data_IF_186944188627
#
_entry.id   IF_186944188627
#
_cell.length_a   1.000
_cell.length_b   1.000
_cell.length_c   1.000
_cell.angle_alpha   90.00
_cell.angle_beta   90.00
_cell.angle_gamma   90.00
#
_symmetry.space_group_name_H-M   'P 1'
#
loop_
_entity.id
_entity.type
_entity.pdbx_description
1 polymer ?
#
# COMPACT_ATOMS: atom_id res chain seq x y z
N UNK A 1 59.89 29.97 -10.06
CA UNK A 1 59.85 29.26 -8.43
C UNK A 1 58.72 29.55 -8.20
N UNK A 2 58.05 29.17 -7.44
CA UNK A 2 56.71 28.49 -7.38
C UNK A 2 55.78 29.55 -6.53
N UNK A 3 54.25 28.72 -6.87
CA UNK A 3 53.55 30.22 -6.38
C UNK A 3 51.63 29.53 -6.64
N UNK A 4 51.71 28.28 -6.90
CA UNK A 4 50.23 27.67 -7.05
C UNK A 4 48.93 27.69 -5.90
N UNK A 5 48.11 28.54 -6.03
CA UNK A 5 46.94 28.52 -5.05
C UNK A 5 45.96 27.96 -5.80
N UNK A 6 45.20 26.89 -5.86
CA UNK A 6 43.65 26.92 -6.21
C UNK A 6 43.07 26.87 -4.98
N UNK A 7 41.87 27.67 -4.75
CA UNK A 7 40.75 27.50 -3.86
C UNK A 7 40.09 27.40 -4.54
N UNK A 8 39.14 25.97 -3.64
CA UNK A 8 37.85 25.39 -4.28
C UNK A 8 36.66 26.41 -4.34
N UNK A 9 35.97 25.98 -5.54
CA UNK A 9 34.39 26.38 -5.76
C UNK A 9 33.57 25.03 -6.43
N UNK A 10 32.52 25.01 -5.78
CA UNK A 10 31.87 23.81 -5.60
C UNK A 10 31.05 23.84 -6.82
N UNK A 11 30.92 22.89 -7.64
CA UNK A 11 29.74 22.50 -8.36
C UNK A 11 28.99 21.62 -7.61
N UNK A 12 27.57 21.38 -7.87
CA UNK A 12 26.72 20.65 -7.34
C UNK A 12 26.03 20.31 -8.94
N UNK A 13 26.20 18.86 -8.40
CA UNK A 13 25.69 17.84 -9.27
C UNK A 13 24.43 16.97 -8.78
N UNK A 14 23.39 17.23 -9.40
CA UNK A 14 21.62 16.37 -8.75
C UNK A 14 22.15 15.10 -9.49
N UNK A 15 21.63 13.74 -8.94
CA UNK A 15 21.95 12.30 -9.23
C UNK A 15 22.38 11.52 -8.51
N UNK A 16 22.28 11.75 -6.90
CA UNK A 16 23.05 10.50 -5.82
C UNK A 16 22.24 9.69 -5.67
N UNK A 17 22.00 8.55 -6.45
CA UNK A 17 21.97 6.87 -6.35
C UNK A 17 22.32 6.48 -4.67
N UNK A 18 21.23 6.74 -3.97
CA UNK A 18 21.46 6.65 -2.11
C UNK A 18 20.99 4.72 -2.51
N UNK A 19 22.31 4.80 -1.92
CA UNK A 19 22.46 2.57 -1.34
C UNK A 19 21.71 2.05 -0.61
N UNK A 20 20.76 1.61 -1.23
CA UNK A 20 20.04 0.81 0.09
C UNK A 20 20.22 0.34 1.28
N UNK A 21 21.61 0.41 1.32
CA UNK A 21 22.05 0.30 3.21
C UNK A 21 21.44 1.72 4.10
N UNK A 22 21.24 2.39 3.73
CA UNK A 22 19.88 3.56 4.87
C UNK A 22 18.44 2.91 5.18
N UNK A 23 18.34 1.93 4.57
CA UNK A 23 16.95 1.18 4.81
C UNK A 23 16.90 0.46 5.51
N UNK A 24 18.29 -0.37 6.08
CA UNK A 24 18.72 -1.70 6.51
C UNK A 24 18.85 -1.34 8.27
N UNK A 25 18.77 -0.68 8.84
CA UNK A 25 19.09 -0.10 9.95
C UNK A 25 18.12 -0.56 11.54
N UNK A 26 17.05 -1.31 10.91
CA UNK A 26 15.84 -1.49 12.25
C UNK A 26 15.56 -2.84 12.10
N UNK A 27 15.92 -3.76 11.17
CA UNK A 27 16.02 -4.91 10.84
C UNK A 27 17.27 -5.92 11.71
N UNK A 28 17.41 -5.59 12.94
CA UNK A 28 17.61 -6.53 13.73
C UNK A 28 17.31 -7.31 14.86
N UNK A 29 16.88 -8.62 14.10
CA UNK A 29 16.31 -9.66 15.14
C UNK A 29 16.74 -10.83 14.85
N UNK A 30 17.23 -11.96 15.71
CA UNK A 30 17.69 -13.17 15.51
C UNK A 30 18.47 -13.43 14.53
N UNK A 31 19.71 -13.36 14.91
CA UNK A 31 20.74 -14.39 14.48
C UNK A 31 21.71 -14.52 15.87
N UNK A 32 20.65 -15.18 16.72
CA UNK A 32 21.53 -15.84 18.19
C UNK A 32 22.19 -17.23 17.48
N UNK A 33 23.78 -16.68 17.62
CA UNK A 33 24.76 -18.35 17.06
C UNK A 33 24.69 -18.37 18.63
N UNK A 34 24.21 -19.97 18.43
CA UNK A 34 24.40 -20.73 19.12
C UNK A 34 25.89 -21.17 19.71
N UNK A 35 26.64 -20.72 20.33
CA UNK A 35 27.98 -21.06 20.82
C UNK A 35 27.61 -21.91 22.11
N UNK A 36 28.34 -22.72 22.01
CA UNK A 36 27.71 -23.56 23.25
C UNK A 36 28.39 -23.64 24.70
N UNK A 37 27.46 -23.53 25.32
CA UNK A 37 27.80 -23.68 27.12
C UNK A 37 28.18 -25.04 26.94
N UNK A 38 30.07 -25.96 26.90
CA UNK A 38 30.38 -26.50 27.26
C UNK A 38 31.38 -26.17 27.56
N UNK A 39 31.96 -26.17 29.08
CA UNK A 39 33.15 -26.08 29.53
C UNK A 39 34.21 -26.13 29.13
N UNK A 40 35.15 -25.63 27.73
CA UNK A 40 36.60 -25.40 27.92
C UNK A 40 37.22 -24.10 28.19
N UNK A 41 38.02 -24.16 28.90
CA UNK A 41 38.68 -23.06 29.53
C UNK A 41 39.25 -22.17 28.17
N UNK A 42 38.78 -21.17 27.45
CA UNK A 42 39.23 -20.13 26.94
C UNK A 42 39.96 -19.06 27.24
N UNK A 43 41.40 -19.38 27.21
CA UNK A 43 42.45 -18.51 27.82
C UNK A 43 42.08 -17.03 26.86
N UNK A 44 42.18 -15.95 27.03
CA UNK A 44 41.73 -14.59 26.58
C UNK A 44 43.27 -14.32 25.78
N UNK A 45 43.24 -15.53 24.76
CA UNK A 45 43.67 -14.85 23.55
C UNK A 45 43.15 -13.64 23.03
N UNK A 46 43.66 -12.12 23.10
CA UNK A 46 42.83 -10.80 21.91
C UNK A 46 43.12 -11.37 20.72
N UNK A 47 42.62 -12.09 20.31
CA UNK A 47 41.94 -12.10 18.86
C UNK A 47 42.52 -10.82 18.13
N UNK A 48 43.61 -10.38 17.63
CA UNK A 48 43.53 -9.25 17.04
C UNK A 48 43.24 -9.31 15.83
N UNK A 49 41.70 -9.29 15.33
CA UNK A 49 41.06 -8.77 14.45
C UNK A 49 41.69 -7.92 13.04
N UNK A 50 41.90 -9.06 12.11
CA UNK A 50 42.51 -8.39 11.16
C UNK A 50 41.25 -7.89 10.15
N UNK A 51 41.84 -6.69 10.23
CA UNK A 51 40.71 -5.51 10.07
C UNK A 51 40.18 -6.04 8.29
N UNK A 52 41.05 -5.88 7.89
CA UNK A 52 40.98 -6.27 6.38
C UNK A 52 40.00 -7.23 5.78
N UNK A 53 40.70 -8.73 6.52
CA UNK A 53 40.19 -10.04 6.77
C UNK A 53 38.20 -10.01 6.71
N UNK A 54 38.30 -9.12 8.24
CA UNK A 54 36.72 -9.21 8.60
C UNK A 54 35.92 -8.19 7.55
N UNK A 55 36.61 -7.11 6.94
CA UNK A 55 35.72 -5.83 6.29
C UNK A 55 35.43 -7.01 4.80
N UNK A 56 36.21 -8.23 4.31
CA UNK A 56 35.91 -8.43 3.49
C UNK A 56 35.03 -10.18 3.55
N UNK A 57 34.97 -10.82 4.88
CA UNK A 57 34.15 -11.58 5.04
C UNK A 57 32.87 -11.00 5.26
N UNK A 58 32.09 -9.96 5.72
CA UNK A 58 31.67 -9.03 5.91
C UNK A 58 30.50 -8.80 4.34
N UNK A 59 31.57 -8.13 3.54
CA UNK A 59 30.96 -7.95 2.66
C UNK A 59 30.84 -9.35 1.86
N UNK A 60 31.26 -10.12 1.81
CA UNK A 60 31.00 -11.82 1.60
C UNK A 60 29.08 -12.55 2.14
N UNK A 61 29.58 -12.19 3.32
CA UNK A 61 27.97 -12.54 4.15
C UNK A 61 27.00 -11.01 3.77
N UNK A 62 27.31 -9.99 3.49
CA UNK A 62 25.98 -9.25 2.94
C UNK A 62 25.70 -9.35 1.34
N UNK A 63 26.64 -10.11 0.70
CA UNK A 63 26.02 -10.14 -0.78
C UNK A 63 25.47 -11.44 -1.06
N UNK A 64 25.69 -12.62 0.58
CA UNK A 64 25.16 -13.84 0.27
C UNK A 64 23.49 -13.41 0.97
N UNK A 65 23.37 -12.63 1.80
CA UNK A 65 22.40 -12.05 2.79
C UNK A 65 21.09 -11.54 1.85
N UNK A 66 21.99 -10.45 0.84
CA UNK A 66 21.17 -9.91 -0.08
C UNK A 66 20.53 -11.10 -1.01
N UNK A 67 21.01 -11.55 -1.52
CA UNK A 67 20.51 -12.99 -2.35
C UNK A 67 19.42 -14.00 -1.63
N UNK A 68 19.94 -14.31 -0.44
CA UNK A 68 18.41 -14.97 0.14
C UNK A 68 17.29 -14.28 0.73
N UNK A 69 17.11 -12.73 0.56
CA UNK A 69 16.61 -12.11 0.49
C UNK A 69 15.67 -11.71 -0.42
N UNK A 70 16.64 -11.88 -1.61
CA UNK A 70 16.12 -11.60 -3.02
C UNK A 70 14.84 -12.59 -3.65
N UNK A 71 15.92 -13.83 -3.13
CA UNK A 71 15.22 -15.11 -3.22
C UNK A 71 13.98 -15.32 -2.65
N UNK A 72 14.05 -15.33 -1.37
CA UNK A 72 12.82 -15.58 -0.52
C UNK A 72 11.52 -14.55 -0.69
N UNK A 73 12.02 -13.46 -1.23
CA UNK A 73 10.71 -12.37 -1.49
C UNK A 73 10.08 -12.61 -3.12
N UNK A 74 11.34 -13.32 -3.95
CA UNK A 74 10.64 -13.67 -5.31
C UNK A 74 9.67 -14.60 -5.11
N UNK A 75 10.43 -15.66 -4.29
CA UNK A 75 9.60 -16.99 -4.10
C UNK A 75 8.28 -16.75 -3.78
N UNK A 76 8.29 -15.73 -2.83
CA UNK A 76 6.81 -15.67 -2.32
C UNK A 76 5.82 -14.34 -3.10
N UNK A 77 6.87 -13.43 -3.71
CA UNK A 77 5.66 -12.83 -4.44
C UNK A 77 5.30 -14.36 -6.23
N UNK A 78 6.33 -15.27 -6.76
CA UNK A 78 5.73 -15.84 -7.55
C UNK A 78 4.68 -16.93 -7.13
N UNK A 79 4.77 -17.42 -5.71
CA UNK A 79 3.85 -18.54 -5.55
C UNK A 79 2.06 -17.56 -4.92
N UNK A 80 2.45 -16.24 -4.35
CA UNK A 80 0.96 -15.54 -4.03
C UNK A 80 0.42 -14.82 -5.75
N UNK A 81 1.41 -14.78 -6.74
CA UNK A 81 0.51 -14.20 -7.74
C UNK A 81 0.24 -16.03 -8.23
N UNK A 82 0.69 -16.53 -8.18
CA UNK A 82 -0.03 -17.96 -8.78
C UNK A 82 -1.68 -18.54 -7.99
N UNK A 83 -1.62 -17.85 -6.88
CA UNK A 83 -2.10 -18.75 -5.83
C UNK A 83 -3.52 -17.14 -5.72
N UNK A 84 -2.78 -15.87 -6.28
CA UNK A 84 -4.18 -15.07 -6.34
C UNK A 84 -4.73 -15.07 -7.62
N UNK A 85 -4.40 -15.34 -8.86
CA UNK A 85 -4.66 -15.55 -10.12
C UNK A 85 -6.40 -16.66 -9.97
N UNK A 86 -6.48 -17.28 -8.89
CA UNK A 86 -7.83 -18.19 -8.73
C UNK A 86 -8.19 -18.07 -7.38
N UNK A 87 -9.38 -18.02 -6.68
CA UNK A 87 -10.13 -17.68 -5.99
C UNK A 87 -9.96 -18.54 -5.27
N UNK A 88 -10.00 -20.09 -5.21
CA UNK A 88 -10.00 -21.28 -4.55
C UNK A 88 -8.42 -21.65 -3.79
N UNK A 89 -7.63 -21.47 -4.52
CA UNK A 89 -6.35 -21.28 -4.19
C UNK A 89 -5.79 -20.25 -3.47
N UNK A 90 -6.25 -19.06 -3.53
CA UNK A 90 -6.56 -17.74 -2.59
C UNK A 90 -6.75 -17.97 -1.32
N UNK A 91 -8.19 -18.78 -1.12
CA UNK A 91 -8.54 -19.26 0.55
C UNK A 91 -7.23 -20.13 0.99
N UNK A 92 -6.93 -20.96 -0.14
CA UNK A 92 -6.51 -21.91 0.67
C UNK A 92 -4.87 -21.49 0.78
N UNK A 93 -4.15 -21.21 0.48
CA UNK A 93 -3.00 -20.58 0.80
C UNK A 93 -3.25 -19.42 2.22
N UNK A 94 -4.51 -18.78 1.90
CA UNK A 94 -4.44 -17.74 2.95
C UNK A 94 -4.59 -18.22 4.40
N UNK A 95 -5.94 -19.61 4.68
CA UNK A 95 -6.24 -20.67 5.89
C UNK A 95 -4.84 -21.04 5.93
N UNK A 96 -4.32 -21.76 4.86
CA UNK A 96 -3.07 -22.56 5.48
C UNK A 96 -1.92 -21.89 6.00
N UNK A 97 -1.60 -20.10 5.72
CA UNK A 97 -1.04 -19.76 6.25
C UNK A 97 -1.55 -19.11 7.81
N UNK A 98 -2.85 -18.88 7.72
CA UNK A 98 -3.53 -18.51 9.33
C UNK A 98 -3.27 -19.59 9.92
N UNK A 99 -3.91 -21.29 9.71
CA UNK A 99 -2.89 -22.15 10.86
C UNK A 99 -1.83 -22.30 11.12
N UNK A 100 -0.90 -21.85 10.60
CA UNK A 100 0.40 -21.65 10.20
C UNK A 100 1.01 -20.75 11.78
N UNK A 101 0.02 -19.48 11.57
CA UNK A 101 0.53 -18.49 12.32
C UNK A 101 -0.11 -18.67 13.86
N UNK A 102 -1.53 -18.65 13.91
CA UNK A 102 -2.48 -18.91 14.76
C UNK A 102 -2.43 -19.89 16.04
N UNK A 103 -1.98 -21.11 15.28
CA UNK A 103 -2.47 -22.45 15.98
C UNK A 103 -0.78 -22.85 15.80
N UNK A 104 0.00 -22.51 14.99
CA UNK A 104 1.39 -23.06 15.13
C UNK A 104 1.30 -24.76 14.24
N UNK A 105 2.22 -25.34 14.18
CA UNK A 105 2.34 -26.51 13.15
C UNK A 105 2.68 -27.81 14.38
N UNK A 106 2.46 -27.67 15.24
CA UNK A 106 2.56 -28.78 16.76
C UNK A 106 0.95 -29.63 16.29
N UNK A 107 0.79 -30.86 16.86
CA UNK A 107 -0.60 -31.77 16.88
C UNK A 107 -1.32 -31.16 17.42
N UNK A 108 -0.99 -30.34 18.74
CA UNK A 108 -2.11 -29.96 18.98
C UNK A 108 -2.54 -28.74 18.73
N UNK A 109 -1.92 -28.32 17.70
CA UNK A 109 -2.38 -26.84 16.92
C UNK A 109 -3.39 -27.75 15.73
N UNK A 110 -3.39 -29.01 15.35
CA UNK A 110 -4.10 -29.11 14.17
C UNK A 110 -5.19 -29.14 14.97
N UNK A 111 -5.40 -30.12 16.07
CA UNK A 111 -6.83 -30.28 16.24
C UNK A 111 -7.95 -29.41 17.02
N UNK A 112 -6.89 -27.89 16.86
CA UNK A 112 -7.42 -26.63 17.41
C UNK A 112 -8.01 -25.68 16.29
N UNK A 113 -7.53 -26.26 15.60
CA UNK A 113 -7.44 -25.59 13.73
C UNK A 113 -8.74 -26.36 13.22
N UNK A 114 -8.81 -27.37 13.53
CA UNK A 114 -10.13 -28.46 12.68
C UNK A 114 -11.05 -27.70 13.66
N UNK A 115 -11.35 -27.74 14.62
CA UNK A 115 -12.36 -26.95 15.57
C UNK A 115 -12.54 -25.43 14.50
N UNK A 116 -11.38 -24.65 14.54
CA UNK A 116 -11.77 -23.35 14.30
C UNK A 116 -12.40 -23.46 12.79
N UNK A 117 -11.74 -24.29 12.13
CA UNK A 117 -12.10 -24.43 10.48
C UNK A 117 -14.03 -24.65 10.80
N UNK A 118 -14.09 -25.67 11.52
CA UNK A 118 -15.48 -26.11 11.92
C UNK A 118 -16.70 -25.19 12.24
N UNK A 119 -15.83 -24.26 13.07
CA UNK A 119 -16.72 -23.08 13.54
C UNK A 119 -17.06 -22.19 12.80
N UNK A 120 -16.13 -21.82 11.79
CA UNK A 120 -15.95 -20.66 10.98
C UNK A 120 -16.36 -21.51 9.13
N UNK A 121 -16.94 -22.53 8.75
CA UNK A 121 -16.61 -22.99 7.71
C UNK A 121 -17.80 -22.36 6.77
N UNK A 122 -18.91 -21.93 7.21
CA UNK A 122 -19.66 -20.77 6.12
C UNK A 122 -19.00 -19.38 5.89
N UNK A 123 -18.77 -18.84 6.69
CA UNK A 123 -17.75 -17.86 6.52
C UNK A 123 -16.30 -18.05 5.35
N UNK A 124 -15.89 -19.33 5.51
CA UNK A 124 -14.73 -19.49 4.60
C UNK A 124 -14.81 -19.78 3.35
N UNK A 125 -16.42 -20.50 3.64
CA UNK A 125 -17.26 -21.04 2.46
C UNK A 125 -17.74 -20.02 1.24
N UNK A 126 -17.70 -18.49 2.20
CA UNK A 126 -18.66 -17.69 1.44
C UNK A 126 -18.02 -17.44 0.42
N UNK A 127 -18.70 -16.61 -0.37
CA UNK A 127 -17.88 -16.04 -1.81
C UNK A 127 -17.11 -14.39 -1.93
N UNK A 128 -17.86 -14.17 -0.45
CA UNK A 128 -17.32 -12.53 -0.20
C UNK A 128 -15.70 -12.90 0.75
N UNK A 129 -15.36 -14.00 1.20
CA UNK A 129 -14.32 -14.04 1.84
C UNK A 129 -13.33 -14.74 0.75
N UNK A 130 -14.09 -15.89 -0.47
CA UNK A 130 -13.30 -15.68 -1.51
C UNK A 130 -12.77 -14.71 -2.29
N UNK A 131 -13.18 -13.51 -2.35
CA UNK A 131 -13.17 -11.91 -3.05
C UNK A 131 -11.88 -11.64 -2.18
N UNK A 132 -12.18 -11.47 -1.16
CA UNK A 132 -11.30 -10.27 -0.50
C UNK A 132 -9.94 -11.42 -0.17
N UNK A 133 -10.23 -12.90 0.18
CA UNK A 133 -8.89 -13.25 0.13
C UNK A 133 -8.01 -13.45 -1.00
N UNK A 134 -8.53 -13.11 -2.20
CA UNK A 134 -8.28 -13.57 -3.61
C UNK A 134 -7.44 -11.88 -3.74
N UNK A 135 -8.22 -10.70 -3.41
CA UNK A 135 -7.83 -9.68 -3.48
C UNK A 135 -6.79 -8.97 -2.34
N UNK A 136 -6.92 -9.46 -1.29
CA UNK A 136 -5.22 -9.62 -0.47
C UNK A 136 -4.75 -10.67 -0.99
N UNK A 137 -4.37 -11.77 -0.94
CA UNK A 137 -3.22 -12.51 -1.54
C UNK A 137 -2.48 -11.83 -2.94
N UNK A 138 -3.34 -11.09 -3.82
CA UNK A 138 -2.82 -10.06 -5.03
C UNK A 138 -2.05 -9.18 -4.45
N UNK A 139 -2.97 -8.19 -3.52
CA UNK A 139 -1.98 -7.09 -2.68
C UNK A 139 -0.84 -7.71 -2.38
N UNK A 140 -0.59 -9.01 -1.17
CA UNK A 140 0.65 -8.89 -0.79
C UNK A 140 1.83 -9.53 -1.85
N UNK A 141 0.92 -10.07 -3.20
CA UNK A 141 2.08 -10.53 -4.19
C UNK A 141 2.75 -8.75 -4.96
N UNK A 142 2.15 -8.26 -4.80
CA UNK A 142 2.08 -6.68 -5.73
C UNK A 142 2.97 -5.80 -4.48
N UNK A 143 3.17 -6.12 -3.68
CA UNK A 143 4.06 -5.16 -1.97
C UNK A 143 4.93 -6.26 -2.36
N UNK A 144 5.36 -7.65 -1.86
CA UNK A 144 6.46 -8.48 -2.09
C UNK A 144 7.34 -8.16 -3.77
N UNK A 145 6.38 -8.02 -4.22
CA UNK A 145 7.14 -7.48 -6.07
C UNK A 145 7.79 -6.11 -6.01
N UNK A 146 7.09 -5.01 -4.88
CA UNK A 146 7.41 -3.55 -5.02
C UNK A 146 9.07 -3.55 -4.22
N UNK A 147 8.81 -4.33 -3.17
CA UNK A 147 10.29 -4.76 -1.98
C UNK A 147 10.88 -5.42 -2.93
N UNK A 148 11.14 -5.99 -4.03
CA UNK A 148 12.23 -6.65 -5.14
C UNK A 148 12.66 -5.49 -6.14
N UNK A 149 12.09 -3.95 -5.79
CA UNK A 149 12.56 -3.04 -6.40
C UNK A 149 12.69 -3.77 -8.49
N UNK A 150 13.40 -2.61 -8.22
CA UNK A 150 14.07 -2.74 -10.18
C UNK A 150 13.26 -3.51 -11.36
N UNK A 151 13.48 -4.41 -12.20
CA UNK A 151 13.04 -5.48 -13.38
C UNK A 151 11.68 -5.71 -12.82
N UNK A 152 11.33 -6.30 -11.05
CA UNK A 152 9.99 -6.92 -10.58
C UNK A 152 9.24 -6.24 -10.23
N UNK A 153 9.54 -4.95 -9.97
CA UNK A 153 8.31 -3.81 -9.54
C UNK A 153 6.99 -3.87 -10.03
N UNK A 154 6.21 -3.67 -9.61
CA UNK A 154 4.78 -4.02 -10.21
C UNK A 154 4.84 -2.69 -11.13
N UNK A 155 4.13 -2.70 -12.71
CA UNK A 155 3.78 -1.36 -13.51
C UNK A 155 2.60 -0.86 -12.97
N UNK A 156 3.00 0.01 -13.28
CA UNK A 156 1.76 1.15 -13.10
C UNK A 156 0.60 1.00 -13.06
N UNK A 157 0.34 0.28 -14.13
CA UNK A 157 -0.51 -0.24 -14.81
C UNK A 157 -1.76 -1.34 -13.50
N UNK A 158 -0.49 -2.70 -13.15
CA UNK A 158 -1.06 -3.39 -12.39
C UNK A 158 -1.78 -3.06 -11.23
N UNK A 159 -0.91 -1.68 -10.06
CA UNK A 159 -1.72 -1.49 -9.02
C UNK A 159 -2.92 -1.12 -9.39
N UNK A 160 -3.24 0.08 -10.78
CA UNK A 160 -4.21 0.44 -11.28
C UNK A 160 -5.43 -0.43 -11.27
N UNK A 161 -5.08 -1.97 -12.06
CA UNK A 161 -5.89 -3.14 -12.19
C UNK A 161 -6.40 -3.55 -10.75
N UNK A 162 -5.51 -4.04 -10.11
CA UNK A 162 -5.68 -4.46 -8.51
C UNK A 162 -7.15 -3.16 -7.86
N UNK A 163 -6.60 -2.06 -7.99
CA UNK A 163 -7.71 -1.28 -7.30
C UNK A 163 -8.66 -1.09 -8.12
N UNK A 164 -9.26 -0.78 -9.05
CA UNK A 164 -10.13 -1.11 -10.25
C UNK A 164 -11.43 -2.31 -9.83
N UNK A 165 -10.39 -3.75 -9.72
CA UNK A 165 -10.84 -4.88 -9.23
C UNK A 165 -11.38 -4.38 -7.48
N UNK A 166 -10.46 -3.93 -6.50
CA UNK A 166 -10.82 -4.06 -5.34
C UNK A 166 -12.06 -2.60 -5.67
N UNK A 167 -12.12 -1.53 -6.08
CA UNK A 167 -13.46 -0.79 -6.55
C UNK A 167 -14.84 -1.33 -7.21
N UNK A 168 -14.44 -2.20 -7.14
CA UNK A 168 -15.77 -3.30 -8.50
C UNK A 168 -16.15 -4.17 -7.54
N UNK A 169 -15.48 -4.80 -6.16
CA UNK A 169 -15.93 -5.71 -5.40
C UNK A 169 -16.82 -4.56 -5.01
N UNK A 170 -16.56 -4.10 -3.90
CA UNK A 170 -17.55 -3.13 -3.23
C UNK A 170 -18.78 -3.13 -3.42
N UNK A 171 -19.03 -2.56 -5.01
CA UNK A 171 -20.67 -2.87 -5.24
C UNK A 171 -20.83 -3.96 -5.40
N UNK A 172 -20.18 -4.62 -5.44
CA UNK A 172 -21.02 -6.48 -5.49
C UNK A 172 -21.26 -6.28 -4.38
N UNK A 173 -20.54 -6.03 -2.81
CA UNK A 173 -21.57 -6.37 -1.56
C UNK A 173 -22.16 -5.38 -1.10
N UNK A 174 -22.29 -4.40 -1.60
CA UNK A 174 -23.36 -3.59 -1.47
C UNK A 174 -24.81 -3.44 -2.31
N UNK A 175 -24.89 -4.79 -3.08
CA UNK A 175 -26.05 -4.88 -3.89
C UNK A 175 -26.85 -6.23 -3.00
N UNK A 176 -27.64 -5.82 -2.32
CA UNK A 176 -28.87 -7.11 -1.90
C UNK A 176 -30.21 -6.78 -2.24
N UNK A 177 -30.77 -7.38 -2.93
CA UNK A 177 -31.94 -7.95 -2.70
C UNK A 177 -32.40 -8.22 -1.03
N UNK A 178 -32.17 -7.51 0.06
CA UNK A 178 -33.45 -7.56 0.94
C UNK A 178 -33.38 -6.10 1.84
N UNK A 179 -34.60 -5.60 2.49
CA UNK A 179 -34.61 -4.58 2.68
C UNK A 179 -34.22 -4.54 4.37
N UNK A 180 -33.28 -3.55 5.12
CA UNK A 180 -32.68 -3.75 6.75
C UNK A 180 -33.45 -2.63 7.08
N UNK A 181 -34.71 -3.35 7.49
CA UNK A 181 -35.33 -2.58 9.24
C UNK A 181 -34.37 -3.02 10.34
N UNK A 182 -33.97 -1.81 10.42
CA UNK A 182 -33.43 -1.83 12.14
C UNK A 182 -33.93 -2.10 12.90
N UNK A 183 -33.22 -3.21 13.92
CA UNK A 183 -33.43 -3.48 15.05
C UNK A 183 -32.03 -3.33 16.17
N UNK A 184 -32.37 -2.31 17.13
CA UNK A 184 -31.66 -1.60 17.78
C UNK A 184 -31.49 -3.01 19.18
N UNK A 185 -30.49 -3.39 19.55
CA UNK A 185 -30.23 -3.91 21.27
C UNK A 185 -29.93 -3.35 22.30
N UNK A 186 -30.70 -3.23 23.04
CA UNK A 186 -30.75 -2.75 24.39
C UNK A 186 -29.62 -4.05 25.41
N UNK A 187 -29.18 -2.90 26.22
CA UNK A 187 -28.23 -4.04 27.14
C UNK A 187 -28.29 -5.40 28.19
N UNK A 188 -28.10 -5.93 27.96
CA UNK A 188 -27.96 -7.04 29.62
C UNK A 188 -26.77 -7.66 29.71
N UNK A 189 -26.64 -7.10 31.20
CA UNK A 189 -25.25 -7.51 32.21
C UNK A 189 -24.93 -9.22 31.91
N UNK A 190 -23.60 -9.84 32.32
CA UNK A 190 -23.45 -10.71 33.51
C UNK A 190 -23.53 -12.27 32.82
N UNK A 191 -21.94 -12.42 33.38
CA UNK A 191 -21.56 -13.71 33.13
C UNK A 191 -20.46 -14.02 32.58
N UNK A 192 -19.15 -14.29 33.49
CA UNK A 192 -18.06 -14.55 33.46
C UNK A 192 -17.44 -15.10 32.75
N UNK A 193 -16.57 -15.15 31.51
CA UNK A 193 -15.41 -16.64 31.01
C UNK A 193 -15.01 -15.69 29.83
N UNK A 194 -13.57 -15.67 29.94
CA UNK A 194 -12.14 -14.82 28.75
C UNK A 194 -12.81 -15.10 27.60
N UNK A 195 -13.81 -14.26 26.87
CA UNK A 195 -14.22 -14.63 25.63
C UNK A 195 -13.16 -13.86 24.69
N UNK A 196 -12.39 -14.71 23.93
CA UNK A 196 -11.67 -14.64 22.66
C UNK A 196 -12.67 -12.95 22.49
N UNK A 197 -12.16 -11.95 22.30
CA UNK A 197 -12.33 -10.51 21.71
C UNK A 197 -12.50 -11.20 20.26
N UNK A 198 -14.13 -11.44 20.16
CA UNK A 198 -14.67 -10.60 18.75
C UNK A 198 -14.32 -9.70 18.07
N UNK A 199 -13.13 -10.06 17.53
CA UNK A 199 -12.55 -9.02 16.86
C UNK A 199 -13.54 -9.10 15.25
N UNK A 200 -14.48 -8.22 15.73
CA UNK A 200 -15.24 -8.22 14.57
C UNK A 200 -14.55 -7.05 12.94
N UNK A 201 -13.50 -6.83 12.68
CA UNK A 201 -12.71 -6.43 12.17
C UNK A 201 -12.59 -7.67 10.76
N UNK A 202 -12.87 -7.22 9.66
CA UNK A 202 -12.54 -8.25 8.46
C UNK A 202 -11.32 -8.44 8.60
N UNK A 203 -11.11 -9.78 8.11
CA UNK A 203 -9.83 -10.62 8.47
C UNK A 203 -8.74 -10.11 7.48
N UNK A 204 -9.22 -8.76 6.66
CA UNK A 204 -7.77 -8.25 5.48
C UNK A 204 -8.16 -6.73 6.12
N UNK A 205 -8.76 -6.13 6.86
CA UNK A 205 -8.57 -4.71 7.57
C UNK A 205 -7.22 -4.41 8.24
N UNK A 206 -6.81 -5.47 8.26
CA UNK A 206 -5.04 -4.87 9.23
C UNK A 206 -4.05 -4.92 7.79
N UNK A 207 -2.78 -4.26 7.89
CA UNK A 207 -2.14 -4.09 7.21
C UNK A 207 -1.56 -5.31 6.51
N UNK A 208 -0.77 -5.28 5.06
CA UNK A 208 -0.44 -6.34 4.79
C UNK A 208 0.60 -6.68 5.44
N UNK A 209 1.09 -5.87 5.81
CA UNK A 209 2.74 -6.41 6.77
C UNK A 209 2.28 -7.47 8.12
N UNK A 210 1.17 -7.19 8.91
CA UNK A 210 0.51 -8.16 9.57
C UNK A 210 -0.29 -9.39 9.14
N UNK A 211 -0.08 -9.77 7.54
CA UNK A 211 -1.01 -10.38 7.19
C UNK A 211 -0.78 -11.77 7.71
N UNK A 212 -1.28 -13.13 7.73
CA UNK A 212 -1.10 -14.39 7.98
C UNK A 212 0.30 -14.59 6.85
N UNK A 213 -0.48 -14.27 5.51
CA UNK A 213 0.70 -14.49 4.58
C UNK A 213 2.31 -14.14 4.69
N UNK A 214 2.45 -13.12 5.18
CA UNK A 214 3.80 -12.21 4.92
C UNK A 214 4.29 -13.36 6.88
N UNK A 215 3.55 -13.13 7.91
CA UNK A 215 4.08 -13.73 9.19
C UNK A 215 4.44 -15.48 9.03
N UNK A 216 3.75 -16.26 8.18
CA UNK A 216 4.32 -17.75 7.82
C UNK A 216 5.41 -17.77 7.06
N UNK A 217 5.64 -16.63 5.86
CA UNK A 217 6.99 -16.68 5.08
C UNK A 217 8.23 -16.00 6.02
N UNK A 218 7.77 -15.45 6.77
CA UNK A 218 8.82 -14.62 7.58
C UNK A 218 9.40 -13.53 6.84
N UNK A 219 8.88 -12.80 6.14
CA UNK A 219 9.03 -11.46 5.33
C UNK A 219 8.70 -10.28 5.76
N UNK A 220 8.40 -10.20 6.77
CA UNK A 220 7.73 -8.62 7.49
C UNK A 220 9.24 -7.67 7.54
N UNK A 221 10.51 -8.50 8.02
CA UNK A 221 11.22 -7.22 8.03
C UNK A 221 11.72 -7.67 6.81
N UNK A 222 11.66 -7.67 5.65
CA UNK A 222 11.93 -7.63 4.30
C UNK A 222 11.32 -6.07 3.49
N UNK A 223 9.86 -6.08 4.20
CA UNK A 223 8.53 -5.55 3.85
C UNK A 223 8.27 -3.91 4.37
N UNK A 224 8.81 -3.56 6.02
CA UNK A 224 8.65 -3.01 6.54
C UNK A 224 9.33 -1.22 6.06
N UNK A 225 9.93 -1.32 5.18
CA UNK A 225 10.76 -0.12 4.32
C UNK A 225 9.74 0.24 3.24
N UNK A 226 8.75 -1.04 3.22
CA UNK A 226 7.17 -0.75 1.74
C UNK A 226 6.38 0.12 2.33
N UNK A 227 5.83 1.40 1.82
CA UNK A 227 5.00 1.88 2.17
C UNK A 227 3.28 0.97 2.26
N UNK A 228 3.04 0.50 0.75
CA UNK A 228 2.12 0.24 0.37
C UNK A 228 1.85 -1.54 1.71
N UNK A 229 3.02 -1.82 2.36
CA UNK A 229 3.02 -2.99 3.10
C UNK A 229 2.31 -2.64 4.61
N UNK A 230 2.35 -1.22 4.68
CA UNK A 230 1.49 -0.63 6.12
C UNK A 230 0.41 -0.17 5.65
N UNK A 231 -0.49 -0.50 4.50
CA UNK A 231 -1.88 -0.26 4.13
C UNK A 231 -2.52 -1.63 3.96
N UNK A 232 -3.73 -1.87 4.54
CA UNK A 232 -5.02 -2.83 4.14
C UNK A 232 -5.45 -3.09 3.17
N UNK A 233 -5.00 -4.33 2.46
CA UNK A 233 -5.77 -4.67 1.11
C UNK A 233 -7.00 -4.40 0.74
N UNK A 234 -7.81 -4.03 1.69
CA UNK A 234 -8.98 -3.40 1.71
C UNK A 234 -9.41 -1.78 1.51
N UNK A 235 -8.68 -1.23 1.63
CA UNK A 235 -8.09 0.40 1.74
C UNK A 235 -8.67 1.20 0.77
N UNK A 236 -9.63 1.11 0.16
CA UNK A 236 -9.68 1.75 -1.35
C UNK A 236 -9.26 3.30 -1.54
N UNK A 237 -9.44 4.19 -0.45
CA UNK A 237 -9.02 5.46 -0.84
C UNK A 237 -7.75 5.64 -0.71
N UNK A 238 -6.92 4.93 0.38
CA UNK A 238 -5.49 5.22 0.96
C UNK A 238 -5.09 4.21 -0.34
N UNK A 239 -5.06 3.05 -1.06
CA UNK A 239 -4.59 2.44 -2.14
C UNK A 239 -4.68 3.89 -3.05
N UNK A 240 -5.98 4.22 -3.53
CA UNK A 240 -5.83 4.86 -4.70
C UNK A 240 -5.04 6.25 -4.39
N UNK A 241 -4.73 6.58 -3.60
CA UNK A 241 -4.19 8.03 -3.04
C UNK A 241 -2.63 7.87 -3.18
N UNK A 242 -2.38 7.04 -2.30
CA UNK A 242 -0.74 6.61 -1.71
C UNK A 242 -0.31 6.08 -2.92
N UNK A 243 -0.91 4.86 -3.02
CA UNK A 243 0.17 3.97 -4.05
C UNK A 243 -0.62 3.98 -5.71
N UNK A 244 -1.25 3.94 -6.11
CA UNK A 244 -1.90 4.02 -7.66
C UNK A 244 -2.07 5.26 -8.29
N UNK A 245 -2.22 6.68 -7.96
CA UNK A 245 -2.58 7.68 -8.59
C UNK A 245 -0.97 8.06 -8.81
N UNK A 246 0.17 7.95 -7.31
CA UNK A 246 1.22 8.69 -8.02
C UNK A 246 1.97 7.97 -8.61
N UNK A 247 1.66 6.65 -9.01
CA UNK A 247 2.58 6.01 -9.84
C UNK A 247 2.00 5.79 -11.41
N UNK A 248 0.74 6.20 -11.61
CA UNK A 248 -0.12 6.28 -12.85
C UNK A 248 0.08 7.68 -13.80
N UNK A 249 0.47 8.71 -12.50
CA UNK A 249 0.82 10.08 -12.83
C UNK A 249 2.27 9.74 -13.10
N UNK A 250 3.31 9.53 -12.53
CA UNK A 250 4.38 9.57 -12.97
C UNK A 250 5.11 8.58 -14.26
N UNK A 251 3.82 7.70 -14.47
CA UNK A 251 3.51 7.20 -15.85
C UNK A 251 3.48 7.81 -16.79
N UNK A 252 2.50 9.26 -16.39
CA UNK A 252 1.79 9.59 -17.39
C UNK A 252 0.54 8.87 -18.18
N UNK A 253 0.36 7.35 -17.50
CA UNK A 253 -0.89 6.45 -17.60
C UNK A 253 -2.01 7.55 -17.96
N UNK A 254 -2.90 6.91 -19.20
CA UNK A 254 -3.88 7.58 -19.24
C UNK A 254 -5.51 6.55 -18.71
N UNK A 255 -5.13 6.00 -18.14
CA UNK A 255 -5.74 4.77 -17.27
C UNK A 255 -5.75 5.72 -15.54
N UNK A 256 -4.99 6.82 -15.54
CA UNK A 256 -5.50 7.68 -14.13
C UNK A 256 -7.06 8.36 -14.83
N UNK A 257 -6.79 9.03 -15.67
CA UNK A 257 -8.23 9.68 -16.04
C UNK A 257 -9.57 8.91 -16.08
N UNK A 258 -9.21 7.72 -16.81
CA UNK A 258 -10.20 6.93 -16.54
C UNK A 258 -10.79 6.17 -14.85
N UNK A 259 -9.97 6.11 -14.20
CA UNK A 259 -9.94 5.47 -12.65
C UNK A 259 -10.28 6.66 -11.91
N UNK A 260 -10.18 7.76 -12.64
CA UNK A 260 -10.70 9.11 -11.31
C UNK A 260 -12.52 9.33 -11.78
N UNK A 261 -12.67 8.66 -13.33
CA UNK A 261 -13.99 8.87 -14.01
C UNK A 261 -14.57 7.76 -13.64
N UNK A 262 -14.27 6.46 -13.27
CA UNK A 262 -14.92 5.63 -12.62
C UNK A 262 -15.41 5.73 -11.13
N UNK A 263 -14.27 6.09 -10.50
CA UNK A 263 -14.41 6.61 -9.14
C UNK A 263 -15.59 7.65 -8.50
N UNK A 264 -15.98 8.47 -9.20
CA UNK A 264 -16.65 9.81 -9.50
C UNK A 264 -18.26 9.09 -10.05
N UNK A 265 -18.02 9.03 -10.94
CA UNK A 265 -19.14 8.04 -11.66
C UNK A 265 -20.35 7.09 -10.66
N UNK A 266 -19.03 6.50 -9.87
CA UNK A 266 -20.02 5.28 -8.95
C UNK A 266 -20.37 6.13 -7.59
N UNK A 267 -19.30 7.16 -7.30
CA UNK A 267 -19.92 8.06 -5.79
C UNK A 267 -21.41 9.05 -6.61
N UNK A 268 -21.33 9.25 -7.72
CA UNK A 268 -22.61 9.96 -7.78
C UNK A 268 -23.62 8.99 -8.12
N UNK A 269 -23.50 7.95 -8.59
CA UNK A 269 -24.57 7.08 -8.66
C UNK A 269 -24.92 6.44 -7.32
N UNK A 270 -24.25 6.29 -5.95
CA UNK A 270 -24.68 6.18 -5.02
C UNK A 270 -25.30 7.26 -4.19
N UNK A 271 -25.22 8.22 -4.44
CA UNK A 271 -25.75 9.06 -3.96
C UNK A 271 -27.15 9.38 -4.30
N UNK A 272 -27.08 9.34 -6.06
CA UNK A 272 -28.51 9.21 -6.35
C UNK A 272 -29.29 8.08 -5.87
N UNK A 273 -29.14 6.89 -5.33
CA UNK A 273 -29.50 6.16 -4.94
C UNK A 273 -30.05 6.06 -3.24
N UNK A 274 -28.88 7.02 -2.97
CA UNK A 274 -29.61 7.31 -1.31
C UNK A 274 -30.74 8.13 -1.41
N UNK A 275 -30.73 9.07 -2.15
CA UNK A 275 -32.06 10.55 -2.50
C UNK A 275 -31.84 11.42 -1.85
N UNK A 276 -32.70 12.43 -1.89
CA UNK A 276 -32.05 13.83 -0.98
C UNK A 276 -32.02 13.20 0.81
N UNK A 277 -30.73 13.36 1.02
CA UNK A 277 -30.61 13.22 2.27
C UNK A 277 -29.18 14.55 2.31
N UNK A 278 -29.18 15.03 3.72
CA UNK A 278 -28.45 15.97 4.06
C UNK A 278 -26.71 15.27 3.56
N UNK A 279 -26.69 14.36 3.63
CA UNK A 279 -25.16 13.76 3.00
C UNK A 279 -25.31 13.91 1.29
N UNK A 280 -26.14 13.66 0.69
CA UNK A 280 -26.42 13.35 -0.99
C UNK A 280 -25.75 15.04 -1.16
N UNK A 281 -26.70 16.26 -0.37
CA UNK A 281 -26.23 17.84 -0.80
C UNK A 281 -24.83 17.95 -0.21
N UNK A 282 -24.02 17.30 0.78
CA UNK A 282 -22.85 17.83 1.48
C UNK A 282 -21.87 17.14 -0.04
N UNK A 283 -22.28 16.50 -0.22
CA UNK A 283 -20.88 15.57 -1.73
C UNK A 283 -21.22 15.99 -3.02
N UNK A 284 -22.96 16.60 -3.01
CA UNK A 284 -22.86 17.43 -4.16
C UNK A 284 -22.38 18.78 -4.43
N UNK A 285 -22.35 19.27 -3.40
CA UNK A 285 -21.97 20.98 -2.69
C UNK A 285 -20.46 20.93 -2.59
N UNK A 286 -19.80 19.82 -1.51
CA UNK A 286 -18.42 20.04 -1.13
C UNK A 286 -17.48 19.05 -1.87
N UNK A 287 -17.90 17.38 -1.78
CA UNK A 287 -16.99 16.69 -2.56
C UNK A 287 -16.85 16.29 -3.45
N UNK A 288 -17.83 16.28 -4.22
CA UNK A 288 -17.56 16.27 -5.87
C UNK A 288 -16.80 17.35 -6.92
N UNK A 289 -16.98 18.62 -6.33
CA UNK A 289 -16.24 19.54 -6.87
C UNK A 289 -14.60 19.47 -6.73
N UNK A 290 -14.39 18.94 -5.37
CA UNK A 290 -13.08 18.59 -5.18
C UNK A 290 -12.30 17.66 -5.62
N UNK A 291 -13.34 16.41 -5.71
CA UNK A 291 -12.86 15.70 -6.81
C UNK A 291 -12.68 15.65 -8.16
N UNK A 292 -13.41 16.53 -8.82
CA UNK A 292 -13.09 17.24 -10.31
C UNK A 292 -12.04 17.95 -10.00
N UNK A 293 -11.56 18.62 -8.67
CA UNK A 293 -10.16 19.49 -8.43
C UNK A 293 -9.00 18.66 -8.98
N UNK A 294 -9.16 17.79 -7.72
CA UNK A 294 -7.84 16.73 -7.69
C UNK A 294 -7.37 15.89 -9.11
N UNK A 295 -9.00 15.61 -10.18
CA UNK A 295 -8.60 14.87 -11.00
C UNK A 295 -7.89 16.33 -11.99
N UNK A 296 -8.57 17.22 -12.36
CA UNK A 296 -7.70 18.53 -13.10
C UNK A 296 -6.04 18.78 -12.54
N UNK A 297 -6.02 18.74 -11.65
CA UNK A 297 -4.42 18.62 -11.01
C UNK A 297 -3.69 17.34 -11.11
N UNK A 298 -4.55 16.65 -11.28
CA UNK A 298 -3.39 15.39 -12.07
C UNK A 298 -3.60 15.11 -13.86
N UNK A 299 -4.79 15.70 -14.34
CA UNK A 299 -4.57 15.60 -15.75
C UNK A 299 -3.56 16.97 -15.80
N UNK A 300 -3.16 17.98 -15.24
CA UNK A 300 -2.17 19.09 -15.12
C UNK A 300 -1.02 18.57 -14.54
N UNK A 301 -0.38 17.78 -14.16
CA UNK A 301 0.69 17.17 -13.86
C UNK A 301 1.12 16.10 -14.68
N UNK A 302 0.40 15.60 -15.44
CA UNK A 302 0.46 14.32 -17.22
C UNK A 302 0.60 14.95 -18.25
N UNK A 303 0.87 16.37 -18.24
CA UNK A 303 0.92 17.16 -19.01
C UNK A 303 -0.36 17.95 -20.36
N UNK A 304 -0.78 17.78 -19.55
CA UNK A 304 -2.58 18.20 -20.61
C UNK A 304 -2.63 19.52 -19.79
N UNK A 305 -1.71 20.99 -19.36
CA UNK A 305 -2.07 21.53 -19.02
C UNK A 305 -3.36 22.91 -19.43
N UNK A 306 -3.62 23.16 -20.54
CA UNK A 306 -4.75 23.90 -20.82
C UNK A 306 -6.28 22.99 -20.48
N UNK A 307 -6.29 21.59 -20.72
CA UNK A 307 -7.23 21.03 -20.31
C UNK A 307 -7.76 21.09 -18.97
N UNK A 308 -6.71 20.81 -18.15
CA UNK A 308 -6.64 21.27 -17.00
C UNK A 308 -7.18 22.97 -16.46
N UNK A 309 -6.44 23.67 -17.15
CA UNK A 309 -6.75 25.01 -16.73
C UNK A 309 -8.65 25.20 -16.89
N UNK A 310 -8.93 24.39 -18.03
CA UNK A 310 -10.41 24.76 -18.53
C UNK A 310 -11.44 24.32 -17.73
N UNK A 311 -10.72 22.82 -17.44
CA UNK A 311 -11.62 22.23 -16.27
C UNK A 311 -12.06 22.43 -14.86
N UNK A 312 -10.97 23.43 -14.70
CA UNK A 312 -10.15 24.20 -13.22
C UNK A 312 -11.75 25.37 -13.17
N UNK A 313 -11.04 26.32 -14.38
CA UNK A 313 -12.52 27.32 -15.04
C UNK A 313 -13.65 26.81 -14.32
N UNK A 314 -13.81 25.73 -15.09
CA UNK A 314 -15.35 25.52 -15.28
C UNK A 314 -15.90 24.99 -13.76
N UNK A 315 -14.82 24.45 -12.91
CA UNK A 315 -15.53 23.96 -11.47
C UNK A 315 -15.51 25.75 -10.57
N UNK A 316 -14.84 26.23 -10.74
CA UNK A 316 -14.90 27.51 -10.20
C UNK A 316 -15.90 28.22 -10.64
N UNK A 317 -16.37 28.32 -11.98
CA UNK A 317 -17.54 28.96 -12.75
C UNK A 317 -19.18 28.35 -11.89
N UNK A 318 -19.18 27.08 -11.33
CA UNK A 318 -20.15 25.84 -11.55
C UNK A 318 -20.17 26.07 -9.86
N UNK A 319 -19.25 26.61 -8.73
CA UNK A 319 -19.03 26.34 -7.35
C UNK A 319 -18.92 27.66 -6.48
N UNK A 320 -19.73 28.50 -6.68
CA UNK A 320 -19.10 29.99 -6.59
C UNK A 320 -19.23 30.06 -5.10
N UNK A 321 -19.82 29.56 -4.65
CA UNK A 321 -19.94 29.44 -2.43
C UNK A 321 -18.96 28.17 -1.90
N UNK A 322 -18.40 27.56 -3.17
CA UNK A 322 -17.57 26.54 -2.47
C UNK A 322 -16.49 27.29 -0.94
N UNK A 323 -16.13 26.45 -0.18
CA UNK A 323 -15.19 26.44 1.30
C UNK A 323 -14.17 27.17 0.85
N UNK A 324 -13.14 26.03 -0.16
CA UNK A 324 -12.18 25.91 -1.09
C UNK A 324 -11.93 26.74 -2.20
N UNK A 325 -13.03 27.74 -3.00
CA UNK A 325 -13.11 28.68 -4.14
C UNK A 325 -12.06 29.90 -3.50
N UNK A 326 -11.57 30.57 -2.51
CA UNK A 326 -10.71 31.39 -2.47
C UNK A 326 -9.27 30.46 -3.24
N UNK A 327 -8.63 29.67 -2.41
CA UNK A 327 -7.70 28.55 -2.67
C UNK A 327 -7.78 28.49 -3.91
N UNK A 328 -8.50 27.76 -4.40
CA UNK A 328 -8.58 27.29 -6.10
C UNK A 328 -8.41 28.70 -7.14
N UNK A 329 -8.71 29.41 -6.43
CA UNK A 329 -8.73 30.75 -7.78
C UNK A 329 -6.75 31.08 -7.35
N UNK A 330 -6.60 31.26 -6.23
CA UNK A 330 -5.38 31.23 -6.07
C UNK A 330 -3.84 30.71 -6.84
N UNK A 331 -4.39 29.37 -6.54
CA UNK A 331 -3.93 28.12 -7.56
C UNK A 331 -3.69 28.44 -8.74
N UNK A 332 -5.02 28.41 -9.29
CA UNK A 332 -4.93 28.55 -10.86
C UNK A 332 -4.52 30.10 -11.50
N UNK A 333 -4.33 31.21 -10.80
CA UNK A 333 -3.77 32.25 -11.05
C UNK A 333 -2.56 32.11 -11.17
N UNK A 334 -2.09 31.53 -10.31
CA UNK A 334 -0.22 31.22 -10.24
C UNK A 334 0.26 30.08 -10.98
N UNK A 335 -0.48 29.02 -11.31
CA UNK A 335 -0.59 28.20 -12.90
C UNK A 335 -0.57 29.23 -14.01
N UNK A 336 -1.65 30.07 -13.95
CA UNK A 336 -1.83 31.03 -15.66
C UNK A 336 -0.47 31.94 -15.28
N UNK A 337 0.46 32.00 -14.06
CA UNK A 337 1.57 33.02 -14.51
C UNK A 337 1.63 34.47 -14.06
N UNK A 338 0.24 34.63 -13.23
CA UNK A 338 0.47 35.97 -13.10
C UNK A 338 0.74 35.97 -11.30
N UNK A 339 2.20 36.79 -11.62
CA UNK A 339 3.00 37.20 -10.67
C UNK A 339 4.89 36.70 -11.29
N UNK A 340 4.77 36.28 -12.29
CA UNK A 340 5.82 36.14 -13.32
C UNK A 340 6.04 37.73 -14.33
N UNK A 341 7.32 38.48 -14.26
CA UNK A 341 7.57 39.48 -14.60
C UNK A 341 7.55 38.86 -16.31
N UNK A 342 6.77 39.99 -16.65
CA UNK A 342 6.13 39.79 -18.40
C UNK A 342 7.79 39.73 -18.92
N UNK A 343 7.51 38.74 -20.11
CA UNK A 343 8.50 38.70 -21.08
C UNK A 343 9.06 39.69 -22.13
N UNK A 344 10.25 40.74 -22.59
CA UNK A 344 9.95 41.20 -23.35
C UNK A 344 9.35 41.58 -24.42
N UNK A 345 8.63 42.84 -24.17
CA UNK A 345 7.23 43.10 -25.85
C UNK A 345 9.00 43.33 -26.78
N UNK A 346 8.65 41.96 -28.06
CA UNK A 346 9.33 42.10 -28.94
C UNK A 346 8.55 43.33 -30.00
N UNK A 347 10.14 44.49 -29.92
CA UNK A 347 9.47 46.02 -30.62
C UNK A 347 9.74 45.43 -31.82
N UNK A 348 8.88 46.11 -32.96
CA UNK A 348 8.32 45.78 -33.89
C UNK A 348 8.93 45.17 -35.25
#
# INVERSE_FOLDING_TARGET
MWGQKRSRGKMWFPGGFRPVWERMRHAWGALVCAIAVLGARVAAEEAKLDRAKALEELKAIEEKNEKLTQGVLQKAAKELTEAGADKFKSVQVYVESYRNVEFGRAQDGETRFQQWKVDNRDRIASPDFGAAAQLHVQYVALVCRQALEEKEAPQAGEWGGYWETLFKSREIAESPGEPAEAKIPSPKKGGGGRKQKKEGGNDFDRPALESPLVRDRQIQGFLEGVQEAKLSSASLVPIFNQVVRPRLRKAKSRDLMRLWDLRIAAMDEDVEKEGKTLGADDYKILKRPELMWERADDLEKMGDQEGAWAQKMGILRANPYHPKLSSWIEELKKALGEGSPALPEKTP
#
